data_IF_653344580624
#
_entry.id   IF_653344580624
#
_cell.length_a   1.000
_cell.length_b   1.000
_cell.length_c   1.000
_cell.angle_alpha   90.00
_cell.angle_beta   90.00
_cell.angle_gamma   90.00
#
_symmetry.space_group_name_H-M   'P 1'
#
loop_
_entity.id
_entity.type
_entity.pdbx_description
1 polymer ?
#
# COMPACT_ATOMS: atom_id res chain seq x y z
N UNK A 1 -9.53 9.49 -23.98
CA UNK A 1 -8.27 8.18 -23.39
C UNK A 1 -8.73 6.97 -23.26
N UNK A 2 -9.70 6.53 -24.27
CA UNK A 2 -9.67 5.24 -23.76
C UNK A 2 -8.59 4.44 -23.72
N UNK A 3 -7.93 3.41 -22.73
CA UNK A 3 -7.08 2.19 -22.69
C UNK A 3 -7.41 0.99 -23.54
N UNK A 4 -8.26 0.87 -24.66
CA UNK A 4 -8.73 0.19 -25.73
C UNK A 4 -8.30 0.26 -26.54
N UNK A 5 -7.54 -0.15 -27.45
CA UNK A 5 -7.53 -0.14 -28.87
C UNK A 5 -9.02 -0.29 -30.14
N UNK A 6 -9.27 0.66 -30.87
CA UNK A 6 -10.35 0.66 -31.10
C UNK A 6 -10.95 -0.55 -32.15
N UNK A 7 -10.16 -0.51 -32.79
CA UNK A 7 -9.24 -1.79 -34.00
C UNK A 7 -9.20 -3.10 -33.46
N UNK A 8 -8.27 -3.50 -32.74
CA UNK A 8 -8.47 -4.43 -32.24
C UNK A 8 -9.10 -5.16 -31.05
N UNK A 9 -9.62 -4.36 -29.95
CA UNK A 9 -10.42 -4.08 -28.90
C UNK A 9 -9.65 -4.60 -27.99
N UNK A 10 -8.13 -4.44 -27.72
CA UNK A 10 -7.52 -5.31 -26.73
C UNK A 10 -7.17 -3.83 -25.63
N UNK A 11 -6.77 -4.03 -24.46
CA UNK A 11 -6.06 -3.02 -24.03
C UNK A 11 -4.66 -2.41 -24.15
N UNK A 12 -4.51 -1.20 -24.60
CA UNK A 12 -3.58 -0.93 -24.52
C UNK A 12 -2.19 -1.12 -23.39
N UNK A 13 -1.18 -2.08 -24.16
CA UNK A 13 -0.41 -2.04 -22.84
C UNK A 13 0.43 -0.67 -22.11
N UNK A 14 0.57 -1.01 -20.77
CA UNK A 14 1.41 0.03 -20.37
C UNK A 14 2.63 0.51 -20.24
N UNK A 15 3.13 0.12 -21.50
CA UNK A 15 4.74 -0.14 -21.71
C UNK A 15 5.33 1.06 -21.97
N UNK A 16 4.70 2.10 -21.81
CA UNK A 16 5.21 3.92 -21.75
C UNK A 16 4.36 4.73 -20.90
N UNK A 17 3.79 3.75 -19.85
CA UNK A 17 3.08 4.64 -18.45
C UNK A 17 3.92 4.28 -17.29
N UNK A 18 4.68 5.20 -16.93
CA UNK A 18 5.01 5.59 -15.17
C UNK A 18 3.77 5.80 -14.44
N UNK A 19 3.57 4.88 -13.74
CA UNK A 19 2.39 4.75 -12.14
C UNK A 19 3.23 5.37 -11.42
N UNK A 20 2.96 6.77 -10.88
CA UNK A 20 3.34 7.01 -9.38
C UNK A 20 2.37 7.08 -8.52
N UNK A 21 2.62 6.63 -7.59
CA UNK A 21 1.53 6.80 -6.29
C UNK A 21 2.24 7.24 -4.84
N UNK A 22 1.94 7.93 -4.26
CA UNK A 22 1.99 8.50 -2.68
C UNK A 22 1.19 7.50 -1.55
N UNK A 23 2.04 6.85 -0.71
CA UNK A 23 1.17 5.91 0.47
C UNK A 23 1.54 6.45 1.39
N UNK A 24 1.17 6.59 2.64
CA UNK A 24 1.42 6.54 3.99
C UNK A 24 1.14 5.64 4.92
N UNK A 25 1.81 4.85 5.25
CA UNK A 25 1.82 3.92 6.45
C UNK A 25 2.20 4.11 7.61
N UNK A 26 1.05 3.27 8.50
CA UNK A 26 1.32 3.35 10.26
C UNK A 26 2.21 2.88 10.79
N UNK A 27 3.14 3.16 11.44
CA UNK A 27 4.41 2.19 11.74
C UNK A 27 3.70 1.35 12.77
N UNK A 28 2.32 1.28 13.28
CA UNK A 28 1.80 0.38 14.34
C UNK A 28 0.38 0.20 13.79
N UNK A 29 -0.31 -1.25 13.97
CA UNK A 29 -2.07 -0.98 14.15
C UNK A 29 -2.65 -0.10 15.00
N UNK A 30 -4.15 0.15 14.63
CA UNK A 30 -5.27 0.85 14.87
C UNK A 30 -5.69 -0.28 16.29
N UNK A 31 -5.71 -1.23 16.22
CA UNK A 31 -5.69 -2.21 16.92
C UNK A 31 -5.29 -3.76 16.98
N UNK A 32 -5.13 -4.89 17.85
CA UNK A 32 -4.46 -5.87 17.27
C UNK A 32 -5.32 -6.74 18.46
N UNK A 33 -5.88 -7.89 18.42
CA UNK A 33 -6.14 -9.07 18.73
C UNK A 33 -4.70 -9.75 19.75
N UNK A 34 -4.87 -10.57 20.90
CA UNK A 34 -3.94 -11.26 21.37
C UNK A 34 -5.04 -12.10 22.07
N UNK A 35 -3.94 -13.97 22.18
CA UNK A 35 -4.51 -15.06 22.90
C UNK A 35 -3.72 -14.81 23.93
N UNK A 36 -4.25 -14.59 25.40
CA UNK A 36 -3.98 -14.60 26.72
C UNK A 36 -4.47 -15.64 27.59
N UNK A 37 -3.66 -15.79 28.65
CA UNK A 37 -3.97 -16.70 29.77
C UNK A 37 -4.91 -15.96 30.87
N UNK A 38 -5.50 -16.45 31.64
CA UNK A 38 -6.76 -15.69 32.60
C UNK A 38 -6.02 -15.12 33.08
N UNK A 39 -4.61 -15.07 33.95
CA UNK A 39 -3.89 -14.59 34.44
C UNK A 39 -2.64 -13.70 33.91
N UNK A 40 -2.17 -13.75 32.73
CA UNK A 40 -1.60 -12.45 32.23
C UNK A 40 -2.02 -11.27 31.92
N UNK A 41 -1.29 -10.17 31.75
CA UNK A 41 -1.84 -8.42 31.54
C UNK A 41 -2.07 -8.47 30.13
N UNK A 42 -2.67 -8.03 30.18
CA UNK A 42 -3.08 -6.94 28.80
C UNK A 42 -1.60 -6.04 28.26
N UNK A 43 -0.74 -6.14 27.05
CA UNK A 43 0.35 -5.19 26.67
C UNK A 43 -0.46 -3.89 26.65
N UNK A 44 0.65 -2.96 27.20
CA UNK A 44 0.11 -1.65 27.26
C UNK A 44 0.08 -1.69 25.74
N UNK A 45 -0.99 -0.43 24.90
CA UNK A 45 -0.71 0.76 23.84
C UNK A 45 0.47 1.62 24.22
N UNK A 46 1.31 1.59 23.08
CA UNK A 46 2.04 2.62 23.01
C UNK A 46 1.95 4.15 22.37
N UNK A 47 0.71 4.10 21.66
CA UNK A 47 -0.47 5.00 21.70
C UNK A 47 -1.77 5.48 21.97
N UNK A 48 -1.83 6.85 22.80
CA UNK A 48 -3.27 7.09 23.17
C UNK A 48 -4.62 6.81 21.69
N UNK A 49 -4.39 7.19 20.82
CA UNK A 49 -5.24 6.77 19.42
C UNK A 49 -3.95 6.76 18.08
N UNK A 50 -4.76 6.08 16.80
CA UNK A 50 -4.38 6.14 15.64
C UNK A 50 -3.99 7.28 15.23
N UNK A 51 -4.67 8.49 15.39
CA UNK A 51 -3.71 9.57 15.11
C UNK A 51 -2.32 9.98 15.72
N UNK A 52 -2.07 9.75 16.74
CA UNK A 52 -0.65 9.97 17.12
C UNK A 52 0.53 8.26 16.96
N UNK A 53 0.08 7.33 15.86
CA UNK A 53 0.82 6.41 15.78
C UNK A 53 1.51 6.87 14.91
N UNK A 54 2.86 7.14 14.88
CA UNK A 54 3.72 7.81 13.61
C UNK A 54 3.54 6.78 11.96
N UNK A 55 3.60 7.89 11.29
CA UNK A 55 3.52 7.74 9.87
C UNK A 55 4.88 7.69 8.83
N UNK A 56 4.96 6.85 8.14
CA UNK A 56 5.93 6.83 7.04
C UNK A 56 5.11 7.23 5.48
N UNK A 57 5.49 8.07 4.94
CA UNK A 57 4.85 8.65 3.17
C UNK A 57 6.20 8.04 2.69
N UNK A 58 5.68 6.85 1.66
CA UNK A 58 6.35 6.45 0.74
C UNK A 58 5.83 6.94 -0.25
N UNK A 59 6.85 7.63 -1.27
CA UNK A 59 6.48 7.54 -2.79
C UNK A 59 7.33 6.81 -3.98
N UNK A 60 6.31 5.79 -4.63
CA UNK A 60 6.97 4.99 -6.00
C UNK A 60 6.47 5.69 -6.99
N UNK A 61 7.32 4.82 -8.22
CA UNK A 61 7.11 4.98 -9.23
C UNK A 61 7.39 3.21 -9.71
N UNK A 62 6.13 2.90 -10.41
CA UNK A 62 6.47 1.66 -10.97
C UNK A 62 6.00 1.94 -12.70
N UNK A 63 6.79 0.80 -13.57
CA UNK A 63 6.70 0.98 -14.91
C UNK A 63 7.03 -0.53 -15.25
N UNK A 64 6.63 -1.25 -16.63
CA UNK A 64 6.45 -2.46 -17.01
C UNK A 64 8.25 -2.21 -17.42
N UNK A 65 8.53 -4.17 -16.95
CA UNK A 65 9.96 -3.95 -17.70
C UNK A 65 10.14 -3.66 -19.10
N UNK A 66 10.74 -3.20 -20.16
CA UNK A 66 10.51 -3.46 -21.08
C UNK A 66 11.62 -4.86 -21.32
N UNK A 67 11.06 -5.55 -22.72
CA UNK A 67 11.82 -6.45 -22.81
C UNK A 67 13.08 -6.10 -23.86
N UNK A 68 14.25 -6.30 -23.01
CA UNK A 68 15.15 -5.75 -23.45
C UNK A 68 15.81 -5.97 -24.77
N UNK A 69 16.43 -5.01 -25.85
CA UNK A 69 16.23 -5.29 -26.88
C UNK A 69 18.01 -6.49 -27.57
#
# INVERSE_FOLDING_TARGET
MSFVDEDSLEFEYFDDIVMIDEKQFNADKDARSFMMFDDEKVPPRSCRSKNFIPKTMFVAAAARPSKGR
#
